data_IF_048704052281
#
_entry.id   IF_048704052281
#
_cell.length_a   1.000
_cell.length_b   1.000
_cell.length_c   1.000
_cell.angle_alpha   90.00
_cell.angle_beta   90.00
_cell.angle_gamma   90.00
#
_symmetry.space_group_name_H-M   'P 1'
#
loop_
_entity.id
_entity.type
_entity.pdbx_description
1 polymer ?
#
# COMPACT_ATOMS: atom_id res chain seq x y z
N UNK A 1 -37.84 -4.16 41.33
CA UNK A 1 -37.22 -2.69 40.23
C UNK A 1 -35.56 -2.93 40.56
N UNK A 2 -34.85 -3.47 39.78
CA UNK A 2 -33.34 -3.76 39.39
C UNK A 2 -33.55 -4.19 37.38
N UNK A 3 -32.86 -2.73 36.91
CA UNK A 3 -33.00 -2.74 35.47
C UNK A 3 -31.53 -3.56 35.43
N UNK A 4 -31.85 -4.57 34.66
CA UNK A 4 -30.33 -5.18 34.02
C UNK A 4 -30.07 -4.63 33.14
N UNK A 5 -28.78 -3.88 32.56
CA UNK A 5 -28.23 -2.84 31.69
C UNK A 5 -27.99 -4.04 30.56
N UNK A 6 -28.54 -3.24 29.57
CA UNK A 6 -28.07 -3.34 28.34
C UNK A 6 -26.79 -3.67 27.85
N UNK A 7 -26.23 -4.62 27.92
CA UNK A 7 -24.61 -4.67 27.35
C UNK A 7 -24.91 -4.65 25.84
N UNK A 8 -24.90 -3.29 25.58
CA UNK A 8 -24.11 -2.94 23.85
C UNK A 8 -22.53 -3.32 24.25
N UNK A 9 -22.93 -4.74 23.14
CA UNK A 9 -21.58 -4.75 22.49
C UNK A 9 -21.12 -4.07 21.17
N UNK A 10 -20.12 -3.24 22.01
CA UNK A 10 -19.30 -2.36 20.97
C UNK A 10 -18.65 -3.77 20.20
N UNK A 11 -19.49 -4.18 18.86
CA UNK A 11 -18.86 -4.79 17.76
C UNK A 11 -17.59 -4.35 17.74
N UNK A 12 -16.50 -4.62 17.76
CA UNK A 12 -15.47 -4.87 17.19
C UNK A 12 -15.46 -4.97 15.92
N UNK A 13 -16.01 -4.25 14.98
CA UNK A 13 -15.89 -4.18 13.36
C UNK A 13 -14.28 -4.35 12.86
N UNK A 14 -13.67 -5.40 13.14
CA UNK A 14 -12.95 -5.81 12.51
C UNK A 14 -12.66 -5.15 10.96
N UNK A 15 -12.13 -3.66 10.83
CA UNK A 15 -11.72 -2.95 9.95
C UNK A 15 -10.74 -3.88 9.57
N UNK A 16 -11.03 -5.08 8.53
CA UNK A 16 -10.34 -5.15 7.40
C UNK A 16 -10.64 -4.39 6.07
N UNK A 17 -9.22 -3.94 5.86
CA UNK A 17 -9.00 -2.89 4.88
C UNK A 17 -9.05 -3.50 3.45
N UNK A 18 -9.25 -2.81 2.61
CA UNK A 18 -9.49 -3.77 1.65
C UNK A 18 -8.47 -4.69 1.04
N UNK A 19 -8.30 -5.80 0.31
CA UNK A 19 -7.49 -6.78 0.61
C UNK A 19 -6.62 -6.34 -1.15
N UNK A 20 -5.39 -6.09 -0.93
CA UNK A 20 -4.48 -5.55 -2.23
C UNK A 20 -4.12 -7.29 -2.59
N UNK A 21 -4.31 -7.20 -4.11
CA UNK A 21 -3.54 -8.28 -4.72
C UNK A 21 -2.56 -7.45 -5.57
N UNK A 22 -1.37 -7.97 -5.67
CA UNK A 22 -0.30 -7.30 -6.62
C UNK A 22 0.24 -8.42 -7.26
N UNK A 23 0.32 -7.95 -8.92
CA UNK A 23 0.80 -8.86 -9.71
C UNK A 23 2.32 -9.19 -9.86
N UNK A 24 2.74 -10.22 -10.04
CA UNK A 24 4.31 -10.53 -9.92
C UNK A 24 4.96 -9.80 -10.67
N UNK A 25 4.51 -8.90 -11.36
CA UNK A 25 5.55 -8.17 -12.31
C UNK A 25 5.77 -6.74 -12.00
N UNK A 26 5.12 -6.32 -10.53
CA UNK A 26 4.99 -5.03 -9.97
C UNK A 26 6.16 -5.40 -9.02
N UNK A 27 6.11 -6.61 -8.39
CA UNK A 27 7.55 -6.65 -7.55
C UNK A 27 8.77 -6.80 -8.36
N UNK A 28 8.87 -7.65 -9.62
CA UNK A 28 9.92 -7.49 -10.34
C UNK A 28 10.11 -5.91 -10.76
N UNK A 29 9.14 -5.25 -11.22
CA UNK A 29 9.47 -3.66 -11.77
C UNK A 29 10.27 -3.10 -10.86
N UNK A 30 9.95 -3.54 -9.48
CA UNK A 30 10.25 -2.79 -8.11
C UNK A 30 11.94 -3.21 -7.80
N UNK A 31 12.04 -4.03 -7.66
CA UNK A 31 13.42 -4.85 -7.85
C UNK A 31 14.07 -4.30 -8.85
N UNK A 32 13.95 -4.48 -10.27
CA UNK A 32 14.65 -4.27 -11.36
C UNK A 32 15.14 -2.04 -11.16
N UNK A 33 13.88 -1.32 -10.45
CA UNK A 33 14.15 0.28 -10.35
C UNK A 33 14.85 0.09 -9.50
N UNK A 34 15.26 -0.61 -8.68
CA UNK A 34 16.25 -0.58 -7.63
C UNK A 34 17.66 -1.14 -8.13
N UNK A 35 17.64 -1.74 -8.56
CA UNK A 35 19.02 -2.09 -8.71
C UNK A 35 19.81 -1.32 -10.08
N UNK A 36 18.51 -0.57 -10.95
CA UNK A 36 19.07 0.74 -11.79
C UNK A 36 19.04 1.81 -11.55
N UNK A 37 19.11 2.05 -10.12
CA UNK A 37 18.90 3.37 -9.12
C UNK A 37 20.44 4.01 -9.76
N UNK A 38 20.42 5.38 -9.25
CA UNK A 38 22.06 5.79 -9.77
C UNK A 38 22.49 6.11 -8.19
N UNK A 39 24.18 5.66 -8.32
CA UNK A 39 24.96 5.86 -7.39
C UNK A 39 24.92 6.50 -6.08
N UNK A 40 24.48 6.07 -5.18
CA UNK A 40 24.61 7.30 -3.96
C UNK A 40 23.01 7.47 -3.85
N UNK A 41 21.82 6.67 -4.34
CA UNK A 41 20.16 7.44 -3.98
C UNK A 41 20.19 5.65 -3.10
N UNK A 42 19.83 6.05 -1.68
CA UNK A 42 19.50 5.46 -0.49
C UNK A 42 17.99 4.10 -1.04
N UNK A 43 17.00 4.68 -2.01
CA UNK A 43 15.66 4.44 -2.43
C UNK A 43 15.19 4.65 -3.31
N UNK A 44 14.13 3.96 -3.50
CA UNK A 44 13.29 4.23 -5.07
C UNK A 44 12.07 4.71 -4.67
N UNK A 45 11.24 5.59 -5.48
CA UNK A 45 10.14 6.07 -5.06
C UNK A 45 9.54 5.93 -6.60
N UNK A 46 8.16 4.72 -6.65
CA UNK A 46 7.35 4.89 -7.64
C UNK A 46 5.85 4.87 -7.29
N UNK A 47 4.93 4.49 -8.55
CA UNK A 47 3.78 4.90 -8.45
C UNK A 47 3.42 3.73 -8.61
N UNK A 48 2.33 3.04 -8.09
CA UNK A 48 1.53 1.64 -7.99
C UNK A 48 0.03 2.18 -8.95
N UNK A 49 0.04 1.29 -10.36
CA UNK A 49 -1.03 1.84 -11.02
C UNK A 49 -1.98 -0.18 -10.77
N UNK A 50 -3.44 0.50 -11.09
CA UNK A 50 -4.48 -0.99 -10.76
C UNK A 50 -5.43 -0.24 -10.46
N UNK A 51 -6.32 -1.17 -10.48
CA UNK A 51 -7.41 -0.85 -10.44
C UNK A 51 -8.38 -1.10 -8.62
N UNK A 52 -9.47 -0.34 -8.30
CA UNK A 52 -9.87 -0.40 -7.07
C UNK A 52 -11.31 -0.67 -7.06
N UNK A 53 -11.57 -1.25 -6.43
CA UNK A 53 -13.11 -1.86 -5.95
C UNK A 53 -13.27 -1.46 -4.33
N UNK A 54 -14.55 -1.65 -4.25
CA UNK A 54 -15.41 -1.48 -2.83
C UNK A 54 -14.75 -2.12 -1.48
N UNK A 55 -13.85 -3.41 -1.82
CA UNK A 55 -13.15 -4.28 -0.59
C UNK A 55 -11.87 -4.90 -1.21
N UNK A 56 -11.75 -4.63 -2.60
CA UNK A 56 -10.33 -5.16 -3.55
C UNK A 56 -9.02 -4.05 -3.93
N UNK A 57 -8.30 -4.08 -3.93
CA UNK A 57 -7.10 -2.94 -4.85
C UNK A 57 -6.23 -4.04 -5.33
N UNK A 58 -6.72 -4.16 -6.65
CA UNK A 58 -5.58 -5.03 -8.32
C UNK A 58 -4.49 -4.13 -8.62
N UNK A 59 -3.22 -4.18 -8.25
CA UNK A 59 -1.99 -3.61 -8.62
C UNK A 59 -1.29 -4.51 -9.56
N UNK A 60 -1.69 -3.87 -10.57
CA UNK A 60 -1.06 -4.56 -12.27
C UNK A 60 0.12 -4.54 -12.64
N UNK A 61 0.45 -2.95 -12.99
CA UNK A 61 1.67 -2.16 -12.41
C UNK A 61 2.32 -1.12 -11.28
N UNK A 62 3.13 -0.67 -12.42
CA UNK A 62 4.05 0.14 -11.11
C UNK A 62 5.24 1.24 -12.60
N UNK A 63 5.33 2.49 -12.19
CA UNK A 63 6.58 3.01 -12.32
C UNK A 63 7.44 3.89 -11.66
N UNK A 64 9.08 3.94 -11.76
CA UNK A 64 9.29 4.65 -11.05
C UNK A 64 9.27 6.13 -11.21
N UNK A 65 9.61 6.67 -10.34
CA UNK A 65 9.55 8.20 -10.56
C UNK A 65 10.63 8.67 -9.93
N UNK A 66 11.60 9.34 -11.21
CA UNK A 66 13.32 9.94 -10.64
C UNK A 66 13.04 11.05 -10.06
N UNK A 67 13.45 10.35 -8.92
CA UNK A 67 13.27 11.60 -7.19
C UNK A 67 14.98 11.33 -7.35
N UNK A 68 15.54 12.55 -7.13
CA UNK A 68 16.73 12.56 -6.20
C UNK A 68 16.38 13.13 -5.11
N UNK A 69 16.98 12.44 -3.82
CA UNK A 69 16.83 13.04 -2.68
C UNK A 69 17.74 14.02 -2.59
N UNK A 70 17.79 15.49 -3.05
CA UNK A 70 18.10 16.11 -2.38
C UNK A 70 17.94 16.69 -1.39
N UNK A 71 19.46 17.02 -0.23
CA UNK A 71 19.44 17.32 1.27
C UNK A 71 18.63 18.23 1.53
N UNK A 72 17.45 18.74 1.19
CA UNK A 72 16.78 19.67 1.70
C UNK A 72 15.19 19.26 1.93
N UNK A 73 15.67 18.86 3.83
CA UNK A 73 14.51 18.72 4.03
C UNK A 73 13.99 17.56 4.30
#
# INVERSE_FOLDING_TARGET
MAAAGSLSAAGSAMLHGPVVKVHPVVLASIVDSYERRNEGAGRVIGTLLGTTDKHSVEVTNCFSVPHNESEDE
#
